data_IF_768425306667
#
_entry.id   IF_768425306667
#
_cell.length_a   1.000
_cell.length_b   1.000
_cell.length_c   1.000
_cell.angle_alpha   90.00
_cell.angle_beta   90.00
_cell.angle_gamma   90.00
#
_symmetry.space_group_name_H-M   'P 1'
#
loop_
_entity.id
_entity.type
_entity.pdbx_description
1 polymer ?
#
# COMPACT_ATOMS: atom_id res chain seq x y z
N UNK A 1 3.38 -2.42 -18.02
CA UNK A 1 2.99 -3.35 -18.68
C UNK A 1 3.93 -4.26 -18.64
N UNK A 2 3.71 -5.58 -18.58
CA UNK A 2 4.47 -6.56 -18.85
C UNK A 2 3.25 -7.87 -19.88
N UNK A 3 4.19 -8.67 -20.44
CA UNK A 3 3.40 -9.56 -21.47
C UNK A 3 2.15 -10.72 -20.56
N UNK A 4 3.09 -11.05 -19.79
CA UNK A 4 1.89 -11.83 -18.82
C UNK A 4 1.30 -11.29 -17.97
N UNK A 5 0.64 -9.97 -17.87
CA UNK A 5 -0.36 -9.47 -17.32
C UNK A 5 0.17 -8.71 -15.86
N UNK A 6 1.31 -8.62 -15.71
CA UNK A 6 2.20 -8.05 -14.38
C UNK A 6 2.03 -6.07 -14.72
N UNK A 7 2.06 -5.95 -13.98
CA UNK A 7 2.45 -4.63 -14.22
C UNK A 7 3.77 -3.68 -12.87
N UNK A 8 4.76 -3.28 -13.44
CA UNK A 8 5.39 -2.57 -12.84
C UNK A 8 5.39 -0.98 -12.75
N UNK A 9 5.32 -0.52 -11.04
CA UNK A 9 5.08 0.90 -11.22
C UNK A 9 6.21 1.12 -10.43
N UNK A 10 6.51 2.91 -10.62
CA UNK A 10 7.55 3.53 -9.71
C UNK A 10 6.36 4.33 -9.19
N UNK A 11 6.90 4.82 -7.93
CA UNK A 11 6.06 5.81 -6.90
C UNK A 11 7.46 6.48 -6.43
N UNK A 12 7.37 7.93 -5.96
CA UNK A 12 8.08 8.75 -5.22
C UNK A 12 7.06 10.06 -4.62
N UNK A 13 7.38 9.98 -3.40
CA UNK A 13 6.42 10.97 -2.51
C UNK A 13 7.68 11.88 -1.43
N UNK A 14 7.38 12.60 -1.10
CA UNK A 14 7.80 13.42 -0.38
C UNK A 14 6.73 14.27 0.85
N UNK A 15 6.99 14.07 1.86
CA UNK A 15 6.15 15.07 3.06
C UNK A 15 6.72 15.79 3.47
N UNK A 16 6.68 17.20 3.67
CA UNK A 16 7.34 18.16 4.46
C UNK A 16 6.93 18.40 6.36
N UNK A 17 6.46 17.80 6.35
CA UNK A 17 6.13 17.36 7.86
C UNK A 17 4.92 16.01 8.31
N UNK A 18 6.29 15.00 8.95
CA UNK A 18 7.24 15.05 9.26
C UNK A 18 7.70 15.33 7.75
N UNK A 19 9.05 15.19 7.77
CA UNK A 19 9.80 15.47 6.31
C UNK A 19 10.75 13.87 5.39
N UNK A 20 9.70 13.28 5.26
CA UNK A 20 9.77 11.93 4.21
C UNK A 20 9.56 12.16 3.02
N UNK A 21 11.06 11.22 2.62
CA UNK A 21 11.11 10.65 1.18
C UNK A 21 11.18 9.32 1.01
N UNK A 22 10.26 8.77 -0.03
CA UNK A 22 9.94 7.31 -0.05
C UNK A 22 10.15 7.74 -1.67
N UNK A 23 10.82 6.32 -2.48
CA UNK A 23 10.88 5.57 -3.19
C UNK A 23 10.75 4.33 -3.19
N UNK A 24 9.47 3.81 -4.17
CA UNK A 24 9.12 2.50 -4.13
C UNK A 24 8.72 2.18 -5.71
N UNK A 25 8.99 0.40 -5.38
CA UNK A 25 8.96 0.19 -6.75
C UNK A 25 7.82 -0.99 -6.85
N UNK A 26 7.30 -1.46 -7.59
CA UNK A 26 6.27 -2.55 -7.18
C UNK A 26 5.63 -3.32 -8.77
N UNK A 27 5.65 -4.84 -8.23
CA UNK A 27 5.35 -5.64 -9.52
C UNK A 27 4.03 -6.11 -9.09
N UNK A 28 3.23 -6.34 -9.41
CA UNK A 28 1.42 -6.29 -8.97
C UNK A 28 0.90 -7.45 -10.51
N UNK A 29 0.82 -8.82 -9.82
CA UNK A 29 0.22 -9.85 -10.37
C UNK A 29 -1.38 -9.27 -10.97
N UNK A 30 -1.75 -10.24 -12.58
CA UNK A 30 -2.66 -9.91 -13.20
C UNK A 30 -4.29 -9.32 -11.88
N UNK A 31 -3.93 -9.37 -10.78
CA UNK A 31 -4.91 -9.86 -9.69
C UNK A 31 -4.52 -8.37 -8.82
N UNK A 32 -4.39 -7.94 -9.03
CA UNK A 32 -3.95 -6.59 -8.29
C UNK A 32 -2.83 -6.72 -7.10
N UNK A 33 -2.12 -7.99 -6.91
CA UNK A 33 -1.81 -8.57 -5.70
C UNK A 33 -0.55 -8.52 -5.81
N UNK A 34 0.17 -7.80 -4.71
CA UNK A 34 1.81 -7.85 -4.81
C UNK A 34 2.41 -9.07 -5.14
N UNK A 35 3.30 -8.79 -5.88
CA UNK A 35 4.67 -9.89 -6.17
C UNK A 35 5.98 -9.38 -5.80
N UNK A 36 6.06 -8.78 -6.10
CA UNK A 36 7.04 -7.99 -5.59
C UNK A 36 7.12 -6.46 -5.10
N UNK A 37 7.97 -6.00 -3.87
CA UNK A 37 8.39 -4.40 -3.99
C UNK A 37 9.50 -4.17 -3.33
N UNK A 38 10.41 -2.72 -3.52
CA UNK A 38 11.53 -2.37 -3.11
C UNK A 38 11.31 -0.90 -2.72
N UNK A 39 11.37 -0.91 -1.65
CA UNK A 39 11.48 0.32 -0.69
C UNK A 39 12.46 1.19 -0.17
N UNK A 40 12.39 2.22 -0.38
CA UNK A 40 14.11 3.30 0.38
C UNK A 40 12.87 4.32 0.56
N UNK A 41 13.63 4.67 1.58
CA UNK A 41 12.84 5.73 2.77
C UNK A 41 14.13 6.42 3.47
N UNK A 42 13.82 8.00 3.96
CA UNK A 42 14.56 8.84 3.58
C UNK A 42 13.93 9.57 5.12
N UNK A 43 14.29 9.92 5.82
CA UNK A 43 13.73 11.10 7.22
C UNK A 43 14.39 11.78 7.62
N UNK A 44 13.99 12.93 7.67
CA UNK A 44 14.62 14.56 8.16
C UNK A 44 16.09 14.62 7.01
N UNK A 45 16.07 14.07 5.95
CA UNK A 45 16.82 14.33 4.76
C UNK A 45 18.00 13.03 5.02
N UNK A 46 17.73 12.04 5.95
CA UNK A 46 18.89 11.35 6.65
C UNK A 46 18.46 9.51 5.99
N UNK A 47 19.31 9.07 5.28
CA UNK A 47 18.64 7.68 5.17
C UNK A 47 18.50 6.75 5.81
N UNK A 48 17.12 6.34 6.13
CA UNK A 48 16.80 5.56 7.13
C UNK A 48 16.77 4.02 7.00
N UNK A 49 16.55 3.70 5.53
CA UNK A 49 16.74 2.06 5.28
C UNK A 49 16.46 2.05 3.79
N UNK A 50 16.25 0.81 3.13
CA UNK A 50 15.53 0.13 2.31
C UNK A 50 15.08 -1.17 2.27
N UNK A 51 14.65 -1.51 1.61
CA UNK A 51 13.80 -3.34 2.20
C UNK A 51 13.76 -3.50 0.41
N UNK A 52 13.39 -4.83 -0.20
CA UNK A 52 12.98 -5.73 -1.34
C UNK A 52 12.19 -6.77 -0.57
N UNK A 53 10.69 -6.95 -1.00
CA UNK A 53 9.74 -7.98 -0.22
C UNK A 53 9.05 -8.85 -1.84
N UNK A 54 9.48 -10.09 -1.27
CA UNK A 54 8.75 -11.39 -2.55
C UNK A 54 7.96 -11.72 -1.65
N UNK A 55 6.95 -11.52 -2.78
CA UNK A 55 5.13 -12.40 -2.13
C UNK A 55 4.98 -13.83 -2.84
N UNK A 56 4.70 -14.54 -2.27
CA UNK A 56 4.80 -15.68 -2.89
C UNK A 56 3.45 -16.31 -1.27
N UNK A 57 3.06 -17.51 -2.07
CA UNK A 57 1.66 -18.14 -1.45
C UNK A 57 1.79 -18.29 -0.43
N UNK A 58 1.09 -17.69 0.70
CA UNK A 58 1.89 -18.19 2.16
C UNK A 58 2.94 -17.97 2.78
N UNK A 59 3.73 -16.97 2.17
CA UNK A 59 4.99 -16.15 2.86
C UNK A 59 5.44 -14.82 2.13
N UNK A 60 6.36 -14.36 2.62
CA UNK A 60 7.34 -13.17 2.36
C UNK A 60 8.81 -13.36 2.62
N UNK A 61 9.21 -13.07 1.81
CA UNK A 61 10.39 -13.69 1.83
C UNK A 61 11.03 -11.79 1.62
N UNK A 62 11.98 -10.97 2.77
CA UNK A 62 12.12 -10.38 2.87
C UNK A 62 13.87 -9.61 2.77
N UNK A 63 14.85 -8.97 2.19
CA UNK A 63 15.38 -8.46 2.78
C UNK A 63 15.69 -7.12 2.80
N UNK A 64 15.81 -6.36 4.39
CA UNK A 64 16.06 -5.49 4.81
C UNK A 64 17.35 -4.81 5.11
N UNK A 65 17.65 -3.56 4.75
CA UNK A 65 18.73 -2.39 5.94
C UNK A 65 17.95 -1.62 6.15
N UNK A 66 18.54 -1.20 7.42
CA UNK A 66 17.55 -0.24 8.56
C UNK A 66 18.56 0.54 9.17
N UNK A 67 18.83 1.80 8.91
CA UNK A 67 20.30 2.53 9.61
C UNK A 67 20.62 2.25 11.15
N UNK A 68 19.17 1.73 11.55
CA UNK A 68 19.57 1.36 13.52
C UNK A 68 19.41 -0.16 13.89
N UNK A 69 19.29 -0.94 12.84
CA UNK A 69 18.70 -2.69 13.11
C UNK A 69 20.21 -3.31 11.98
N UNK A 70 20.70 -2.03 10.99
CA UNK A 70 20.94 -3.17 9.98
C UNK A 70 20.61 -4.32 8.74
N UNK A 71 21.50 -5.12 8.53
CA UNK A 71 20.83 -6.13 7.51
C UNK A 71 20.27 -6.79 7.99
N UNK A 72 18.70 -7.34 7.37
CA UNK A 72 18.55 -8.37 8.14
C UNK A 72 17.82 -9.32 6.46
N UNK A 73 17.59 -10.81 6.83
CA UNK A 73 16.99 -11.42 6.00
C UNK A 73 16.01 -12.05 6.24
N UNK A 74 14.69 -12.28 5.96
CA UNK A 74 14.03 -13.08 7.08
C UNK A 74 12.45 -13.34 5.88
N UNK A 75 12.03 -15.13 6.20
CA UNK A 75 10.93 -15.31 5.96
C UNK A 75 9.77 -15.27 6.64
N UNK A 76 8.81 -14.48 6.56
CA UNK A 76 7.26 -14.41 7.71
C UNK A 76 6.53 -15.22 6.47
N UNK A 77 5.60 -16.42 7.73
CA UNK A 77 4.91 -16.95 6.89
C UNK A 77 3.84 -16.13 7.23
N UNK A 78 2.54 -16.32 6.07
CA UNK A 78 1.68 -15.64 5.80
C UNK A 78 0.36 -16.34 6.53
N UNK A 79 -0.67 -15.87 7.16
CA UNK A 79 -1.66 -16.42 7.92
C UNK A 79 -2.78 -16.74 6.62
N UNK A 80 -3.07 -15.19 6.10
CA UNK A 80 -3.80 -14.95 4.87
C UNK A 80 -3.30 -14.28 3.94
N UNK A 81 -2.81 -14.52 2.60
CA UNK A 81 -2.69 -14.44 1.54
C UNK A 81 -2.17 -13.02 1.25
N UNK A 82 -1.00 -12.36 1.10
CA UNK A 82 -1.39 -10.98 0.49
C UNK A 82 -2.20 -10.24 -0.59
N UNK A 83 -2.99 -9.62 0.01
CA UNK A 83 -3.58 -8.62 -0.83
C UNK A 83 -3.57 -7.11 -1.28
N UNK A 84 -2.59 -6.64 -0.38
CA UNK A 84 -1.85 -5.25 -0.42
C UNK A 84 -0.83 -5.16 -0.22
N UNK A 85 0.42 -4.31 -0.56
CA UNK A 85 1.10 -3.89 0.50
C UNK A 85 1.67 -2.47 -0.03
N UNK A 86 1.37 -1.51 1.19
CA UNK A 86 1.30 -0.45 1.17
C UNK A 86 3.22 0.10 1.52
N UNK A 87 3.05 1.04 1.02
CA UNK A 87 4.48 1.90 1.53
C UNK A 87 4.35 3.34 1.76
N UNK A 88 2.97 3.32 1.88
CA UNK A 88 2.89 5.39 2.96
C UNK A 88 2.64 5.74 1.83
N UNK A 89 2.71 5.79 0.43
CA UNK A 89 2.34 7.03 -0.52
C UNK A 89 1.29 6.75 -0.81
N UNK A 90 0.06 7.64 -1.22
CA UNK A 90 -1.65 7.74 -1.12
C UNK A 90 -1.64 6.68 -2.73
N UNK A 91 -0.80 6.83 -3.86
CA UNK A 91 -0.93 5.93 -5.44
C UNK A 91 -0.89 4.68 -5.20
N UNK A 92 -0.01 4.17 -2.96
CA UNK A 92 -0.06 2.97 -3.26
C UNK A 92 -1.63 1.94 -2.69
N UNK A 93 -2.28 2.37 -2.40
CA UNK A 93 -3.58 2.54 -1.64
C UNK A 93 -5.22 2.02 -2.58
N UNK A 94 -4.57 2.44 -3.94
CA UNK A 94 -5.24 1.57 -5.18
C UNK A 94 -4.75 -0.12 -5.09
N UNK A 95 -4.48 -0.77 -4.21
CA UNK A 95 -4.08 -2.07 -3.96
C UNK A 95 -5.65 -2.30 -2.85
N UNK A 96 -5.66 -1.22 -2.10
CA UNK A 96 -6.93 -1.60 -1.17
C UNK A 96 -7.92 -1.81 -1.73
N UNK A 97 -8.59 -0.90 -3.10
CA UNK A 97 -9.70 -0.42 -3.65
C UNK A 97 -9.79 -1.65 -4.67
N UNK A 98 -8.62 -2.20 -4.66
CA UNK A 98 -8.42 -3.69 -5.76
C UNK A 98 -8.97 -4.84 -5.00
N UNK A 99 -9.09 -4.49 -3.72
CA UNK A 99 -9.10 -5.92 -2.70
C UNK A 99 -10.25 -5.67 -2.25
N UNK A 100 -11.04 -4.90 -2.46
CA UNK A 100 -12.67 -4.55 -1.93
C UNK A 100 -13.49 -5.41 -2.73
N UNK A 101 -14.15 -6.39 -2.08
CA UNK A 101 -15.30 -7.56 -2.44
C UNK A 101 -16.43 -6.23 -2.57
N UNK A 102 -16.84 -6.49 -4.09
CA UNK A 102 -18.12 -5.63 -4.38
C UNK A 102 -19.57 -6.75 -3.94
N UNK A 103 -20.47 -5.93 -3.58
CA UNK A 103 -21.41 -7.15 -3.43
C UNK A 103 -21.29 -7.59 -1.98
N UNK A 104 -20.18 -7.55 -0.92
CA UNK A 104 -20.22 -7.52 0.29
C UNK A 104 -20.95 -6.64 1.10
N UNK A 105 -20.22 -6.59 2.59
CA UNK A 105 -21.02 -5.35 3.27
C UNK A 105 -20.00 -3.97 2.49
N UNK A 106 -21.24 -2.88 3.00
CA UNK A 106 -20.34 -1.41 2.44
C UNK A 106 -19.13 -1.21 3.03
N UNK A 107 -18.90 -1.12 4.28
CA UNK A 107 -17.82 -1.13 5.11
C UNK A 107 -17.16 -2.52 5.24
N UNK A 108 -15.73 -3.30 4.76
CA UNK A 108 -15.07 -3.96 4.76
C UNK A 108 -13.82 -4.18 5.67
N UNK A 109 -13.70 -5.02 6.59
CA UNK A 109 -12.44 -5.47 7.20
C UNK A 109 -12.03 -5.68 5.60
N UNK A 110 -10.22 -5.00 5.26
CA UNK A 110 -9.53 -5.82 4.20
C UNK A 110 -8.28 -6.90 4.60
N UNK A 111 -8.73 -8.19 4.79
CA UNK A 111 -7.76 -9.72 4.86
C UNK A 111 -6.50 -9.18 3.50
N UNK A 112 -5.48 -9.55 4.77
CA UNK A 112 -4.21 -10.05 3.96
C UNK A 112 -3.30 -8.32 3.79
N UNK A 113 -3.38 -7.42 4.42
CA UNK A 113 -2.88 -5.74 4.24
C UNK A 113 -1.48 -5.96 5.14
N UNK A 114 -0.68 -5.55 4.40
CA UNK A 114 0.77 -5.48 4.87
C UNK A 114 1.30 -3.82 4.72
N UNK A 115 1.97 -3.65 4.98
CA UNK A 115 2.70 -2.20 4.96
C UNK A 115 4.27 -2.31 5.31
N UNK A 116 5.41 -1.73 4.56
CA UNK A 116 6.98 -1.32 4.63
C UNK A 116 6.72 -0.76 6.39
N UNK A 117 6.11 -0.35 7.29
CA UNK A 117 6.74 -0.04 8.42
C UNK A 117 5.56 -0.10 9.15
N UNK A 118 5.47 -0.58 10.57
CA UNK A 118 5.04 -0.51 11.75
C UNK A 118 4.86 0.81 12.69
N UNK A 119 4.93 2.03 11.68
CA UNK A 119 5.07 3.16 12.55
C UNK A 119 3.93 3.64 11.68
N UNK A 120 2.52 4.71 11.97
CA UNK A 120 1.64 4.99 11.37
C UNK A 120 2.14 5.63 10.50
N UNK A 121 3.47 6.66 10.31
CA UNK A 121 3.82 7.81 9.45
C UNK A 121 4.81 7.15 8.90
N UNK A 122 5.19 5.78 9.08
CA UNK A 122 6.30 5.51 8.02
C UNK A 122 7.34 5.91 8.42
N UNK A 123 7.79 6.15 9.45
CA UNK A 123 9.25 6.82 9.52
C UNK A 123 10.16 5.49 10.03
N UNK A 124 9.68 4.71 10.26
CA UNK A 124 10.89 3.44 10.90
C UNK A 124 10.79 2.55 9.56
N UNK A 125 11.75 1.68 9.22
CA UNK A 125 11.81 0.70 8.76
C UNK A 125 12.67 0.67 7.48
N UNK A 126 12.51 0.22 6.02
CA UNK A 126 11.59 -1.13 5.59
C UNK A 126 11.42 -2.12 6.66
N UNK A 127 10.10 -2.36 6.72
CA UNK A 127 10.14 -3.85 7.58
C UNK A 127 8.65 -4.61 7.02
N UNK A 128 8.38 -5.52 6.91
CA UNK A 128 7.19 -6.23 6.43
C UNK A 128 6.43 -6.21 8.36
N UNK A 129 5.25 -5.32 7.82
CA UNK A 129 4.25 -5.25 8.92
C UNK A 129 2.92 -5.54 9.01
N UNK A 130 1.76 -5.64 9.40
CA UNK A 130 0.37 -6.16 9.39
C UNK A 130 -0.34 -4.90 9.40
N UNK A 131 -1.12 -4.70 8.55
CA UNK A 131 -2.20 -3.30 8.39
C UNK A 131 -3.32 -3.84 8.99
N UNK A 132 -4.38 -3.47 9.55
CA UNK A 132 -5.85 -3.38 9.53
C UNK A 132 -6.46 -2.14 9.23
N UNK A 133 -6.85 -2.44 8.36
CA UNK A 133 -7.61 -1.80 6.64
C UNK A 133 -8.86 -1.74 6.98
N UNK A 134 -9.68 -0.80 7.00
CA UNK A 134 -10.97 -0.97 6.28
C UNK A 134 -11.35 -0.02 5.36
N UNK A 135 -12.10 -0.49 4.12
CA UNK A 135 -12.70 0.16 3.09
C UNK A 135 -14.49 0.50 3.14
N UNK A 136 -14.54 1.32 3.12
CA UNK A 136 -16.36 1.44 3.02
C UNK A 136 -16.29 2.32 1.47
N UNK A 137 -17.43 1.65 0.98
CA UNK A 137 -17.69 2.03 -0.22
C UNK A 137 -19.01 3.13 -0.36
N UNK A 138 -18.44 3.82 -1.10
CA UNK A 138 -19.68 5.53 -0.97
C UNK A 138 -20.66 5.87 -1.79
N UNK A 139 -20.55 4.66 -3.03
CA UNK A 139 -21.34 4.89 -4.41
C UNK A 139 -20.35 5.84 -5.60
N UNK A 140 -20.51 6.16 -6.35
CA UNK A 140 -20.24 6.71 -7.93
C UNK A 140 -20.40 7.81 -7.23
N UNK A 141 -19.47 8.73 -7.89
CA UNK A 141 -18.90 10.38 -7.69
C UNK A 141 -18.55 10.73 -9.08
N UNK A 142 -19.49 11.52 -9.50
CA UNK A 142 -18.84 12.53 -10.84
C UNK A 142 -17.87 13.67 -10.30
N UNK A 143 -16.35 13.53 -10.81
CA UNK A 143 -15.56 14.30 -10.62
C UNK A 143 -15.16 15.24 -11.95
N UNK A 144 -15.46 16.60 -11.80
CA UNK A 144 -14.76 17.76 -12.48
C UNK A 144 -13.19 17.39 -12.86
N UNK A 145 -12.65 17.38 -13.62
CA UNK A 145 -11.14 17.64 -14.43
C UNK A 145 -11.04 18.08 -15.48
N UNK A 146 -9.41 18.48 -15.64
CA UNK A 146 -9.20 19.17 -16.55
C UNK A 146 -9.45 18.40 -18.01
N UNK A 147 -9.44 17.27 -18.29
CA UNK A 147 -10.31 16.55 -19.74
C UNK A 147 -11.44 16.36 -19.53
N UNK A 148 -12.33 16.81 -18.44
CA UNK A 148 -13.80 16.62 -18.77
C UNK A 148 -14.21 16.11 -17.00
N UNK A 149 -16.09 15.75 -16.58
CA UNK A 149 -16.27 14.96 -16.26
C UNK A 149 -15.81 13.69 -16.02
N UNK A 150 -15.40 12.83 -14.83
CA UNK A 150 -15.19 11.53 -14.82
C UNK A 150 -15.86 10.56 -13.72
N UNK A 151 -16.53 10.06 -13.68
CA UNK A 151 -17.35 9.31 -12.59
C UNK A 151 -16.19 8.42 -12.59
N UNK A 152 -16.03 7.89 -11.27
CA UNK A 152 -15.30 6.95 -10.13
C UNK A 152 -16.26 6.77 -9.03
N UNK A 153 -15.66 6.04 -9.06
CA UNK A 153 -16.13 4.90 -7.28
C UNK A 153 -15.53 5.52 -6.11
N UNK A 154 -16.15 5.56 -5.23
CA UNK A 154 -15.46 6.35 -4.24
C UNK A 154 -15.66 5.55 -2.54
N UNK A 155 -14.03 5.28 -2.03
CA UNK A 155 -14.13 4.95 -0.91
C UNK A 155 -13.43 5.85 -0.23
N UNK A 156 -14.26 5.24 1.20
CA UNK A 156 -13.55 6.18 2.55
C UNK A 156 -12.57 4.79 3.25
N UNK A 157 -11.32 5.72 3.55
CA UNK A 157 -10.17 4.35 4.27
C UNK A 157 -10.19 4.56 5.41
N UNK A 158 -9.95 3.66 6.47
CA UNK A 158 -9.79 3.48 7.79
C UNK A 158 -8.84 2.88 7.93
N UNK A 159 -7.89 3.14 9.31
CA UNK A 159 -7.17 2.29 9.97
C UNK A 159 -7.17 2.07 11.71
N UNK A 160 -6.86 1.64 11.85
CA UNK A 160 -7.29 0.46 13.64
C UNK A 160 -6.88 1.93 14.51
N UNK A 161 -5.71 2.68 13.99
CA UNK A 161 -5.41 4.10 14.82
C UNK A 161 -6.54 5.12 14.64
N UNK A 162 -7.50 5.32 13.53
CA UNK A 162 -8.42 6.28 13.31
C UNK A 162 -9.55 5.07 12.67
N UNK A 163 -10.21 4.58 13.61
CA UNK A 163 -11.32 3.82 13.31
C UNK A 163 -12.62 4.26 13.07
N UNK A 164 -12.80 5.49 13.52
CA UNK A 164 -14.08 6.22 13.43
C UNK A 164 -14.08 7.27 12.62
N UNK A 165 -12.83 8.06 12.04
CA UNK A 165 -12.99 8.59 11.07
C UNK A 165 -11.90 8.50 9.79
N UNK A 166 -12.51 8.78 8.75
CA UNK A 166 -11.40 8.64 7.56
C UNK A 166 -10.41 8.85 7.58
N UNK A 167 -9.45 8.09 7.42
CA UNK A 167 -8.10 8.52 7.11
C UNK A 167 -7.47 9.40 5.42
N UNK A 168 -8.77 8.86 4.82
CA UNK A 168 -8.11 9.57 3.53
C UNK A 168 -9.81 8.87 2.43
N UNK A 169 -9.82 9.72 1.39
CA UNK A 169 -10.44 9.38 0.20
C UNK A 169 -10.17 8.66 -0.53
N UNK A 170 -10.33 7.43 -1.71
CA UNK A 170 -9.88 7.25 -2.95
C UNK A 170 -10.78 6.86 -4.11
N UNK A 171 -10.89 7.55 -4.96
CA UNK A 171 -11.47 7.42 -6.52
C UNK A 171 -10.92 6.56 -7.50
N UNK A 172 -11.62 5.61 -7.81
CA UNK A 172 -11.15 4.65 -9.06
C UNK A 172 -12.22 4.82 -10.34
N UNK A 173 -11.71 4.39 -11.42
CA UNK A 173 -12.07 3.95 -12.50
C UNK A 173 -12.90 2.81 -11.87
N UNK A 174 -14.48 3.01 -12.47
CA UNK A 174 -15.04 1.89 -11.89
C UNK A 174 -14.77 0.64 -13.14
N UNK A 175 -14.25 -0.32 -12.74
CA UNK A 175 -14.16 -1.62 -13.09
C UNK A 175 -15.42 -2.54 -13.84
#
# INVERSE_FOLDING_TARGET
FHDDGQVTYRVSSHSDDPCIARDAIYTLGPDWRPREAFVRLQVDGRYEGSGWFRFEPGQVTSETFNAARGRRSEVTRLDVPARSFVAHPVSTDVMLAAAYERGGPRRQKLPGCYTSSADPYGRVGPSLAPSEVWLEYLGQETLPTPAGAMTADRYELFTAAAATESLETLWTLPG
#
